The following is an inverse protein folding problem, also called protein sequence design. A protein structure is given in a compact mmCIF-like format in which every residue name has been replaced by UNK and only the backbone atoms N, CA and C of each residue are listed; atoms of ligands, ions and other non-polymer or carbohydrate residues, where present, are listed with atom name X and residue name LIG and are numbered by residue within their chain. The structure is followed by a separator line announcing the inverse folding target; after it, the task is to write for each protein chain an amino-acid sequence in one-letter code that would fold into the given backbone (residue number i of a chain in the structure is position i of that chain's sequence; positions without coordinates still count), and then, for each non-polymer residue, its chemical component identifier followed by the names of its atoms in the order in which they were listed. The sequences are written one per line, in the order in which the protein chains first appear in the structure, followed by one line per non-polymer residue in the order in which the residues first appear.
data_IF_924103135145
#
_entry.id   IF_924103135145
#
_cell.length_a   1.000
_cell.length_b   1.000
_cell.length_c   1.000
_cell.angle_alpha   90.00
_cell.angle_beta   90.00
_cell.angle_gamma   90.00
#
_symmetry.space_group_name_H-M   'P 1'
#
loop_
_entity.id
_entity.type
_entity.pdbx_description
1 polymer ?
#
# COMPACT_ATOMS: atom_id res chain seq x y z
N UNK A 1 17.92 -6.64 -10.98
CA UNK A 1 17.14 -7.06 -11.85
C UNK A 1 16.25 -5.98 -12.71
N UNK A 2 16.35 -5.63 -13.95
CA UNK A 2 16.10 -4.51 -14.75
C UNK A 2 14.27 -5.67 -14.91
N UNK A 3 12.97 -5.51 -14.82
CA UNK A 3 12.06 -6.42 -14.67
C UNK A 3 11.34 -5.98 -16.26
N UNK A 4 11.60 -4.89 -16.30
CA UNK A 4 11.11 -4.12 -17.60
C UNK A 4 11.86 -5.13 -18.87
N UNK A 5 12.92 -5.87 -18.67
CA UNK A 5 13.66 -6.57 -19.99
C UNK A 5 13.54 -8.33 -19.54
N UNK A 6 12.79 -9.03 -18.71
CA UNK A 6 12.52 -9.84 -18.62
C UNK A 6 11.32 -10.75 -19.85
N UNK A 7 12.20 -11.73 -19.82
CA UNK A 7 10.81 -13.03 -20.55
C UNK A 7 9.56 -13.43 -19.60
N UNK A 8 9.12 -13.87 -20.06
CA UNK A 8 7.81 -14.02 -19.54
C UNK A 8 8.05 -15.14 -18.66
N UNK A 9 8.87 -16.32 -19.05
CA UNK A 9 8.91 -16.96 -17.62
C UNK A 9 9.97 -16.90 -16.73
N UNK A 10 10.82 -15.98 -16.74
CA UNK A 10 11.83 -15.01 -15.95
C UNK A 10 10.71 -14.14 -15.04
N UNK A 11 9.87 -13.51 -15.74
CA UNK A 11 9.16 -12.74 -15.39
C UNK A 11 8.03 -13.32 -14.16
N UNK A 12 7.60 -14.65 -14.29
CA UNK A 12 6.91 -15.50 -13.54
C UNK A 12 7.03 -15.73 -12.20
N UNK A 13 8.88 -16.03 -12.72
CA UNK A 13 10.00 -16.26 -11.53
C UNK A 13 9.73 -15.21 -10.52
N UNK A 14 9.95 -14.15 -10.84
CA UNK A 14 9.96 -13.09 -10.11
C UNK A 14 8.21 -12.46 -9.26
N UNK A 15 7.65 -12.31 -9.86
CA UNK A 15 5.95 -12.73 -9.24
C UNK A 15 6.39 -13.41 -8.78
N UNK A 16 6.29 -14.37 -7.89
CA UNK A 16 6.74 -15.50 -6.59
C UNK A 16 7.48 -14.51 -5.70
N UNK A 17 7.96 -13.35 -5.99
CA UNK A 17 9.20 -12.96 -4.85
C UNK A 17 8.36 -11.11 -4.70
N UNK A 18 7.22 -10.70 -5.52
CA UNK A 18 6.78 -9.42 -5.95
C UNK A 18 5.41 -10.07 -5.96
N UNK A 19 4.22 -9.28 -4.81
CA UNK A 19 3.36 -9.79 -4.89
C UNK A 19 2.37 -7.95 -5.01
N UNK A 20 1.36 -7.63 -4.62
CA UNK A 20 0.54 -6.58 -4.65
C UNK A 20 -0.66 -6.89 -3.75
N UNK A 21 -0.88 -6.08 -3.30
CA UNK A 21 -2.52 -5.26 -2.42
C UNK A 21 -3.08 -4.45 -2.61
N UNK A 22 -4.09 -4.49 -3.60
CA UNK A 22 -4.73 -3.49 -4.34
C UNK A 22 -5.83 -2.69 -3.64
N UNK A 23 -5.74 -1.28 -4.02
CA UNK A 23 -6.75 -0.40 -3.70
C UNK A 23 -8.16 -0.91 -2.65
N UNK A 24 -8.89 -1.70 -3.53
CA UNK A 24 -10.24 -2.11 -3.71
C UNK A 24 -10.26 -3.46 -3.45
N UNK A 25 -10.42 -3.75 -2.14
CA UNK A 25 -10.72 -5.20 -1.60
C UNK A 25 -11.97 -5.71 -2.14
N UNK A 26 -13.33 -4.94 -2.50
CA UNK A 26 -14.22 -5.37 -3.04
C UNK A 26 -13.89 -6.06 -4.53
N UNK A 27 -13.26 -5.10 -5.61
CA UNK A 27 -12.67 -5.90 -6.94
C UNK A 27 -11.75 -6.51 -6.99
N UNK A 28 -10.97 -6.74 -5.84
CA UNK A 28 -9.83 -7.50 -6.09
C UNK A 28 -9.63 -9.07 -5.59
N UNK A 29 -11.19 -9.10 -5.08
CA UNK A 29 -11.46 -10.74 -4.73
C UNK A 29 -12.11 -10.99 -6.20
N UNK A 30 -12.18 -12.19 -6.39
CA UNK A 30 -13.26 -13.09 -7.68
C UNK A 30 -14.35 -13.57 -6.34
N UNK A 31 -15.89 -12.86 -6.41
CA UNK A 31 -17.00 -12.91 -5.91
C UNK A 31 -17.28 -14.24 -5.64
N UNK A 32 -17.27 -15.19 -7.15
CA UNK A 32 -17.93 -16.64 -6.71
C UNK A 32 -16.79 -17.68 -6.53
N UNK A 33 -15.38 -17.02 -6.24
CA UNK A 33 -14.14 -17.99 -5.29
C UNK A 33 -14.88 -17.73 -3.43
N UNK A 34 -14.32 -18.89 -2.85
CA UNK A 34 -14.52 -18.85 -1.41
C UNK A 34 -13.26 -17.74 -0.89
N UNK A 35 -13.18 -17.77 -0.38
CA UNK A 35 -11.81 -16.95 0.29
C UNK A 35 -10.50 -17.64 0.62
N UNK A 36 -10.76 -19.38 1.08
CA UNK A 36 -10.08 -20.30 1.44
C UNK A 36 -9.38 -20.69 -0.43
N UNK A 37 -9.90 -20.57 -1.75
CA UNK A 37 -9.81 -20.13 -2.73
C UNK A 37 -8.86 -19.76 -3.25
N UNK A 38 -9.22 -18.29 -2.76
CA UNK A 38 -8.79 -17.30 -3.20
C UNK A 38 -7.13 -16.87 -2.65
N UNK A 39 -6.99 -17.55 -1.38
CA UNK A 39 -5.24 -17.55 -0.72
C UNK A 39 -4.54 -18.55 -1.29
N UNK A 40 -5.61 -19.60 -1.28
CA UNK A 40 -5.02 -21.12 -1.93
C UNK A 40 -4.46 -20.81 -3.71
N UNK A 41 -4.86 -19.97 -4.63
CA UNK A 41 -5.08 -20.00 -6.07
C UNK A 41 -3.76 -19.60 -6.37
N UNK A 42 -2.53 -18.57 -5.72
CA UNK A 42 -0.93 -18.57 -5.98
C UNK A 42 -0.52 -19.77 -6.11
N UNK A 43 -0.89 -20.29 -4.66
CA UNK A 43 -0.05 -21.67 -4.23
C UNK A 43 0.23 -22.40 -5.16
N UNK A 44 -1.24 -22.91 -5.87
CA UNK A 44 -1.72 -23.79 -7.05
C UNK A 44 -1.50 -23.57 -8.11
N UNK A 45 -1.11 -22.01 -8.60
CA UNK A 45 -0.95 -21.70 -9.91
C UNK A 45 0.96 -21.30 -9.85
N UNK A 46 1.05 -20.98 -9.10
CA UNK A 46 3.04 -21.76 -8.63
C UNK A 46 3.36 -23.09 -8.26
N UNK A 47 2.45 -24.10 -8.55
CA UNK A 47 3.24 -24.94 -8.18
C UNK A 47 3.71 -25.49 -6.77
N UNK A 48 3.02 -24.83 -5.70
CA UNK A 48 3.60 -25.15 -4.46
C UNK A 48 3.58 -26.34 -3.32
N UNK A 49 1.75 -25.48 -3.25
CA UNK A 49 0.84 -26.83 -3.17
C UNK A 49 -0.14 -26.93 -3.23
N UNK A 50 -0.74 -28.43 -2.83
CA UNK A 50 -1.80 -29.11 -3.79
C UNK A 50 -2.94 -29.64 -2.41
N UNK A 51 -4.57 -29.94 -2.73
CA UNK A 51 -4.80 -30.80 -1.88
C UNK A 51 -4.97 -30.25 -0.25
N UNK A 52 -4.86 -31.44 0.45
CA UNK A 52 -4.57 -30.95 2.04
C UNK A 52 -3.64 -30.69 2.57
N UNK A 53 -2.14 -30.36 1.39
CA UNK A 53 -1.36 -29.14 2.15
C UNK A 53 -1.42 -28.09 1.84
N UNK A 54 -2.14 -27.67 0.51
CA UNK A 54 -2.91 -26.18 0.27
C UNK A 54 -3.55 -25.52 1.71
N UNK A 55 -4.59 -26.48 1.98
CA UNK A 55 -5.59 -26.28 3.04
C UNK A 55 -4.89 -25.92 3.95
N UNK A 56 -3.82 -26.51 4.93
CA UNK A 56 -3.18 -26.49 5.41
C UNK A 56 -2.39 -25.05 5.86
N UNK A 57 -1.80 -24.93 4.53
CA UNK A 57 -1.17 -23.53 4.28
C UNK A 57 -1.70 -22.34 4.23
N UNK A 58 -3.17 -22.85 3.83
CA UNK A 58 -4.03 -21.36 3.70
C UNK A 58 -4.61 -20.94 4.97
N UNK A 59 -4.82 -22.03 6.05
CA UNK A 59 -5.55 -22.34 7.26
C UNK A 59 -4.11 -21.52 7.95
N UNK A 60 -3.37 -21.79 7.84
CA UNK A 60 -1.91 -20.57 8.58
C UNK A 60 -2.32 -19.54 8.04
N UNK A 61 -2.14 -19.50 7.01
CA UNK A 61 -2.12 -17.97 6.85
C UNK A 61 -3.00 -16.95 7.26
N UNK A 62 -4.41 -17.66 6.77
CA UNK A 62 -5.65 -17.35 7.72
C UNK A 62 -5.62 -16.91 9.05
N UNK A 63 -5.04 -17.41 9.95
CA UNK A 63 -4.57 -16.89 11.14
C UNK A 63 -3.44 -15.71 11.26
N UNK A 64 -2.97 -15.63 10.65
CA UNK A 64 -1.77 -14.91 10.65
C UNK A 64 -2.11 -13.59 10.51
N UNK A 65 -3.07 -13.60 9.13
CA UNK A 65 -3.91 -12.52 9.09
C UNK A 65 -4.78 -11.55 10.13
N UNK A 66 -5.39 -12.65 11.19
CA UNK A 66 -6.55 -12.76 12.43
C UNK A 66 -7.70 -12.82 12.12
N UNK A 67 -7.94 -13.84 10.56
CA UNK A 67 -9.05 -14.33 10.06
C UNK A 67 -9.31 -15.99 11.23
N UNK A 68 -10.48 -16.70 11.26
CA UNK A 68 -10.88 -17.78 11.55
C UNK A 68 -10.59 -18.67 10.25
N UNK A 69 -10.17 -19.77 10.66
CA UNK A 69 -10.06 -20.99 9.93
C UNK A 69 -11.72 -21.75 9.46
N UNK A 70 -12.56 -21.09 10.27
CA UNK A 70 -13.45 -21.88 10.12
C UNK A 70 -14.20 -20.80 8.74
N UNK A 71 -13.89 -19.44 8.54
CA UNK A 71 -14.00 -18.77 7.32
C UNK A 71 -13.60 -19.05 6.10
N UNK A 72 -13.05 -20.44 5.67
CA UNK A 72 -12.11 -20.77 4.48
C UNK A 72 -13.08 -20.68 3.65
N UNK A 73 -14.17 -21.47 3.65
CA UNK A 73 -15.45 -21.76 3.15
C UNK A 73 -16.78 -20.35 2.28
N UNK A 74 -16.46 -19.50 3.24
CA UNK A 74 -17.40 -18.05 3.18
C UNK A 74 -16.69 -17.24 2.00
N UNK A 75 -17.78 -16.93 0.89
CA UNK A 75 -17.29 -16.20 0.04
C UNK A 75 -17.73 -14.42 0.19
N UNK A 76 -16.70 -14.03 -0.45
CA UNK A 76 -16.52 -12.46 0.02
C UNK A 76 -17.35 -11.89 0.55
N UNK A 77 -18.54 -11.32 -0.26
CA UNK A 77 -19.71 -10.56 0.42
C UNK A 77 -20.30 -11.04 1.92
N UNK A 78 -19.44 -12.42 2.47
CA UNK A 78 -19.77 -11.97 3.66
C UNK A 78 -18.62 -11.54 4.81
N UNK A 79 -18.04 -10.91 4.70
CA UNK A 79 -16.93 -10.41 5.31
C UNK A 79 -17.24 -8.97 4.89
N UNK A 80 -16.41 -8.47 6.10
CA UNK A 80 -16.36 -6.88 6.09
C UNK A 80 -15.28 -6.39 5.40
N UNK A 81 -15.51 -4.97 5.12
CA UNK A 81 -14.22 -4.53 4.08
C UNK A 81 -12.60 -5.18 4.92
N UNK A 82 -12.67 -4.47 6.04
CA UNK A 82 -11.42 -4.56 7.22
C UNK A 82 -11.05 -6.50 6.11
N UNK A 83 -12.59 -7.19 6.84
CA UNK A 83 -11.92 -8.49 6.47
C UNK A 83 -11.67 -8.85 5.44
N UNK A 84 -11.87 -8.37 4.34
CA UNK A 84 -11.55 -8.72 2.77
C UNK A 84 -10.16 -7.95 2.99
N UNK A 85 -10.03 -7.25 3.18
CA UNK A 85 -8.49 -6.45 3.17
C UNK A 85 -7.42 -7.52 3.81
N UNK A 86 -7.71 -8.19 4.87
CA UNK A 86 -7.31 -8.95 5.50
C UNK A 86 -7.01 -10.47 4.71
N UNK A 87 -8.24 -10.97 3.78
CA UNK A 87 -7.61 -12.04 2.33
C UNK A 87 -6.57 -11.50 1.46
N UNK A 88 -7.13 -10.58 1.23
CA UNK A 88 -5.94 -9.81 -0.03
C UNK A 88 -4.48 -10.08 0.41
N UNK A 89 -4.31 -9.21 1.96
CA UNK A 89 -3.05 -9.70 2.14
C UNK A 89 -2.67 -11.08 2.43
N UNK A 90 -3.68 -11.89 2.96
CA UNK A 90 -3.16 -13.62 2.82
C UNK A 90 -2.69 -14.07 1.81
N UNK A 91 -3.28 -13.59 0.68
CA UNK A 91 -3.05 -14.28 -0.52
C UNK A 91 -2.27 -13.56 -1.23
N UNK A 92 -1.77 -12.48 -0.81
CA UNK A 92 -0.42 -11.62 -0.88
C UNK A 92 1.07 -12.55 -0.66
N UNK A 93 0.67 -13.34 1.07
CA UNK A 93 1.74 -13.35 1.66
C UNK A 93 1.89 -14.95 1.33
N UNK A 94 0.84 -15.74 0.44
CA UNK A 94 1.07 -16.94 0.28
C UNK A 94 2.05 -17.57 -0.64
N UNK A 95 3.14 -16.82 -1.74
CA UNK A 95 3.96 -17.41 -1.91
C UNK A 95 5.43 -16.93 -1.92
N UNK A 96 5.62 -16.19 0.25
CA UNK A 96 6.35 -15.76 0.90
C UNK A 96 7.36 -14.93 0.03
N UNK A 97 6.68 -13.50 0.00
CA UNK A 97 7.52 -12.70 -1.28
C UNK A 97 8.36 -11.70 -0.21
N UNK A 98 9.19 -11.51 -1.32
CA UNK A 98 10.23 -10.19 -0.55
C UNK A 98 9.90 -8.71 -0.45
N UNK A 99 9.08 -8.18 -1.73
CA UNK A 99 8.42 -7.20 -1.62
C UNK A 99 6.61 -7.35 -1.66
N UNK A 100 6.41 -6.57 -1.30
CA UNK A 100 4.49 -6.16 -1.03
C UNK A 100 4.86 -4.82 -1.67
N UNK A 101 3.65 -4.63 -2.94
CA UNK A 101 3.14 -3.36 -3.31
C UNK A 101 2.32 -2.77 -2.83
N UNK A 102 1.57 -2.39 -1.78
CA UNK A 102 0.62 -1.77 -1.40
C UNK A 102 0.14 -0.19 -2.14
N UNK A 103 -0.97 -1.05 -3.10
CA UNK A 103 -1.61 0.45 -3.96
C UNK A 103 -2.75 0.66 -2.59
N UNK A 104 -2.81 1.85 -1.98
CA UNK A 104 -3.59 2.54 -1.42
C UNK A 104 -4.29 1.50 -0.19
N UNK A 105 -3.49 0.58 0.10
CA UNK A 105 -4.47 -0.88 0.59
C UNK A 105 -5.05 -0.57 1.90
N UNK A 106 -5.32 0.79 2.68
CA UNK A 106 -6.42 1.06 4.00
C UNK A 106 -7.01 2.25 3.43
N UNK A 107 -7.09 2.91 2.01
CA UNK A 107 -7.97 4.06 1.72
C UNK A 107 -9.44 3.74 2.04
N UNK A 108 -9.50 2.40 1.50
CA UNK A 108 -11.45 2.19 1.29
C UNK A 108 -11.78 2.08 2.87
N UNK A 109 -11.21 1.85 3.90
CA UNK A 109 -11.40 1.61 5.08
C UNK A 109 -11.96 2.55 6.23
N UNK A 110 -12.36 2.37 7.26
CA UNK A 110 -12.43 3.72 8.22
C UNK A 110 -11.64 3.61 9.10
N UNK A 111 -11.54 4.76 9.53
CA UNK A 111 -9.88 4.67 10.66
C UNK A 111 -9.38 4.28 11.39
N UNK A 112 -10.51 3.06 12.12
CA UNK A 112 -10.39 2.41 13.55
C UNK A 112 -9.77 1.20 12.40
N UNK A 113 -10.35 0.61 11.45
CA UNK A 113 -9.96 -0.58 11.14
C UNK A 113 -9.22 -0.57 10.16
N UNK A 114 -8.19 0.78 9.31
CA UNK A 114 -6.98 1.01 8.75
C UNK A 114 -6.16 0.88 9.77
N UNK A 115 -5.90 1.39 10.72
CA UNK A 115 -4.84 1.57 11.94
C UNK A 115 -5.04 -0.06 12.23
N UNK A 116 -5.49 -0.73 12.44
CA UNK A 116 -5.25 -2.13 12.66
C UNK A 116 -4.84 -3.16 11.38
N UNK A 117 -4.60 -2.59 10.15
CA UNK A 117 -4.26 -2.86 9.22
C UNK A 117 -2.92 -2.59 9.04
N UNK A 118 -2.96 -1.63 8.97
CA UNK A 118 -1.57 -0.96 9.52
C UNK A 118 -0.23 -1.62 10.23
N UNK A 119 -1.10 -1.84 11.48
CA UNK A 119 -0.31 -2.47 12.37
C UNK A 119 -0.25 -4.22 12.36
N UNK A 120 -0.90 -4.77 11.55
CA UNK A 120 -0.61 -5.94 11.22
C UNK A 120 0.34 -5.87 9.84
N UNK A 121 0.61 -5.03 9.10
CA UNK A 121 1.35 -4.99 8.38
C UNK A 121 2.89 -4.98 8.78
N UNK A 122 2.99 -3.87 9.24
CA UNK A 122 4.56 -3.26 10.43
C UNK A 122 4.86 -4.88 11.14
N UNK A 123 3.89 -5.46 11.74
CA UNK A 123 4.09 -6.94 12.76
C UNK A 123 4.67 -8.09 11.41
N UNK A 124 3.54 -8.12 10.48
CA UNK A 124 4.53 -8.96 9.35
C UNK A 124 5.57 -8.63 8.54
N UNK A 125 6.24 -7.19 8.64
CA UNK A 125 7.33 -6.78 8.17
C UNK A 125 8.56 -7.29 8.73
N UNK A 126 7.99 -7.28 10.15
CA UNK A 126 9.07 -7.84 11.24
C UNK A 126 9.23 -8.87 11.43
N UNK A 127 8.07 -9.77 11.43
CA UNK A 127 8.30 -11.25 11.52
C UNK A 127 8.56 -11.65 10.28
N UNK A 128 8.39 -11.46 9.34
CA UNK A 128 8.68 -12.30 8.13
C UNK A 128 10.13 -11.72 6.84
N UNK A 129 10.80 -10.08 7.78
CA UNK A 129 11.16 -9.65 6.75
C UNK A 129 11.42 -9.24 5.78
N UNK A 130 10.04 -8.85 5.29
CA UNK A 130 9.08 -7.92 4.69
C UNK A 130 9.48 -7.02 3.59
N UNK A 131 9.53 -6.47 2.56
CA UNK A 131 9.77 -5.12 2.07
C UNK A 131 8.26 -4.47 1.95
N UNK A 132 8.13 -3.44 1.95
CA UNK A 132 7.03 -2.85 1.42
C UNK A 132 6.92 -1.62 0.55
N UNK A 133 6.85 -1.47 -0.77
CA UNK A 133 6.25 -0.10 -1.81
C UNK A 133 5.19 0.13 -1.59
N UNK A 134 4.93 1.17 -0.65
CA UNK A 134 3.56 1.32 -0.29
C UNK A 134 3.15 3.17 -0.82
N UNK A 135 2.10 2.97 -1.56
CA UNK A 135 1.38 4.40 -2.24
C UNK A 135 0.24 4.65 -1.35
N UNK A 136 0.44 5.67 -0.50
CA UNK A 136 -0.56 6.35 0.20
C UNK A 136 -0.66 8.04 -0.05
N UNK A 137 -2.27 8.47 0.15
CA UNK A 137 -2.44 9.96 -0.53
C UNK A 137 -2.54 10.31 1.61
N UNK A 138 -2.79 9.43 2.43
CA UNK A 138 -2.88 10.46 3.74
C UNK A 138 -1.38 10.01 4.67
N UNK A 139 -0.67 11.19 4.38
CA UNK A 139 0.19 11.60 5.10
C UNK A 139 0.54 10.85 6.34
N UNK A 140 -0.68 10.98 7.07
CA UNK A 140 -0.64 10.37 8.89
C UNK A 140 -0.24 8.57 8.63
N UNK A 141 -0.52 8.18 7.83
CA UNK A 141 -0.14 6.42 7.45
C UNK A 141 1.44 6.29 6.71
N UNK A 142 1.64 7.05 5.83
CA UNK A 142 2.99 7.17 5.75
C UNK A 142 3.69 7.54 6.50
N UNK A 143 3.61 8.58 7.27
CA UNK A 143 4.57 9.08 8.60
C UNK A 143 4.53 7.64 9.94
N UNK A 144 3.92 6.84 9.76
CA UNK A 144 3.42 5.68 10.37
C UNK A 144 4.41 4.47 10.08
N UNK A 145 4.40 3.93 9.10
CA UNK A 145 4.18 2.59 8.56
C UNK A 145 6.27 3.09 7.44
N UNK A 146 6.25 4.10 6.99
CA UNK A 146 7.49 4.59 6.31
C UNK A 146 8.81 4.44 6.87
N UNK A 147 9.79 3.86 6.43
CA UNK A 147 11.32 4.65 6.63
C UNK A 147 11.84 5.94 5.58
N UNK A 148 11.61 5.59 4.46
CA UNK A 148 11.83 6.28 3.27
C UNK A 148 10.56 6.71 3.21
N UNK A 149 10.43 8.11 2.03
CA UNK A 149 9.63 8.86 1.50
C UNK A 149 9.65 9.21 -0.11
N UNK A 150 9.39 8.87 -0.70
CA UNK A 150 9.22 9.73 -2.03
C UNK A 150 7.79 10.37 -2.57
N UNK A 151 7.89 11.59 -2.30
CA UNK A 151 7.08 12.37 -2.68
C UNK A 151 6.67 12.67 -4.48
N UNK A 152 5.69 12.41 -4.74
CA UNK A 152 5.59 12.13 -6.44
C UNK A 152 4.25 13.14 -6.98
N UNK A 153 4.64 14.39 -7.93
CA UNK A 153 4.44 15.25 -8.21
C UNK A 153 3.91 15.47 -9.97
N UNK A 154 2.04 14.72 -10.32
CA UNK A 154 2.34 15.30 -12.07
C UNK A 154 3.09 14.05 -12.98
N UNK A 155 2.91 12.77 -12.00
CA UNK A 155 4.11 11.71 -12.73
C UNK A 155 5.72 11.76 -12.28
N UNK A 156 6.13 12.93 -11.83
CA UNK A 156 7.42 12.69 -11.17
C UNK A 156 8.12 13.23 -9.78
N UNK A 157 8.71 12.42 -9.24
CA UNK A 157 9.30 12.35 -8.01
C UNK A 157 9.95 13.46 -8.17
N UNK A 158 9.29 14.41 -7.18
CA UNK A 158 9.74 15.64 -6.68
C UNK A 158 11.01 16.01 -5.37
N UNK A 159 10.74 14.68 -4.93
CA UNK A 159 11.23 14.74 -3.31
C UNK A 159 11.79 13.47 -2.77
N UNK A 160 12.70 12.73 -2.25
CA UNK A 160 12.87 11.91 -1.79
C UNK A 160 14.02 11.80 -0.82
N UNK A 161 13.51 11.36 0.55
CA UNK A 161 14.30 11.50 1.58
C UNK A 161 13.59 10.24 2.92
N UNK A 162 14.56 9.86 3.96
CA UNK A 162 14.09 9.27 4.89
C UNK A 162 12.43 10.11 5.53
N UNK A 163 11.87 9.23 6.72
CA UNK A 163 11.11 9.99 7.46
C UNK A 163 11.23 11.06 7.91
N UNK A 164 11.87 10.86 8.84
CA UNK A 164 12.10 12.32 10.19
C UNK A 164 12.20 13.66 9.18
N UNK A 165 13.66 13.13 8.13
CA UNK A 165 13.81 14.56 7.53
C UNK A 165 12.68 15.44 6.71
N UNK A 166 11.84 14.14 5.94
CA UNK A 166 10.77 15.00 5.20
C UNK A 166 9.80 15.55 5.93
N UNK A 167 9.58 15.32 7.27
CA UNK A 167 8.09 15.66 8.15
C UNK A 167 8.92 17.02 9.04
N UNK A 168 10.14 16.85 9.35
CA UNK A 168 10.55 18.04 10.03
C UNK A 168 11.25 19.49 9.26
N UNK A 169 12.27 18.82 8.13
CA UNK A 169 12.17 19.87 7.21
C UNK A 169 12.18 19.65 5.66
N UNK A 170 11.08 19.52 4.94
CA UNK A 170 10.98 19.34 3.86
C UNK A 170 11.50 20.46 2.65
N UNK A 171 11.93 20.30 1.86
CA UNK A 171 12.89 20.63 0.73
C UNK A 171 12.09 21.30 -0.21
N UNK A 172 11.39 20.38 -1.00
CA UNK A 172 10.62 20.92 -2.01
C UNK A 172 9.27 21.70 -1.69
N UNK A 173 8.56 22.52 -2.25
CA UNK A 173 8.14 23.68 -2.05
C UNK A 173 6.08 22.77 -1.79
N UNK A 174 6.32 21.72 -3.10
CA UNK A 174 4.83 20.71 -2.96
C UNK A 174 4.73 20.11 -1.70
N UNK A 175 6.05 19.42 -1.22
CA UNK A 175 6.13 19.08 -0.35
C UNK A 175 5.48 19.53 1.35
N UNK A 176 6.30 20.53 1.25
CA UNK A 176 5.86 21.38 1.93
C UNK A 176 4.45 21.91 1.95
N UNK A 177 3.77 22.18 1.10
CA UNK A 177 2.21 22.19 0.83
C UNK A 177 1.64 21.33 1.42
N UNK A 178 1.88 20.24 0.93
CA UNK A 178 1.44 19.24 1.48
C UNK A 178 1.11 18.45 3.21
N UNK A 179 2.34 19.10 3.48
CA UNK A 179 2.48 18.65 5.52
C UNK A 179 1.94 19.72 5.67
N UNK A 180 1.58 20.97 5.05
CA UNK A 180 0.87 22.01 6.00
C UNK A 180 -0.94 21.89 5.67
N UNK A 181 -1.11 21.22 4.54
CA UNK A 181 -2.68 20.85 4.22
C UNK A 181 -2.75 20.09 5.57
N UNK A 182 -2.38 19.13 6.41
CA UNK A 182 -2.69 18.31 7.43
C UNK A 182 -3.31 18.79 8.46
N UNK A 183 -4.49 18.55 8.80
CA UNK A 183 -4.52 19.21 10.63
C UNK A 183 -3.99 18.50 11.61
N UNK A 184 -2.68 19.06 11.86
CA UNK A 184 -2.11 18.87 13.15
C UNK A 184 -2.92 19.15 14.31
N UNK A 185 -3.32 18.32 15.31
CA UNK A 185 -4.13 17.99 16.68
C UNK A 185 -3.26 18.43 18.00
N UNK A 186 -2.44 19.33 17.67
CA UNK A 186 -1.73 19.65 18.64
C UNK A 186 -1.54 21.20 19.64
N UNK A 187 -2.30 20.80 20.77
CA UNK A 187 -2.40 21.64 21.53
C UNK A 187 -1.34 22.36 21.78
N UNK A 188 -0.89 24.19 21.71
CA UNK A 188 0.02 24.99 21.49
C UNK A 188 0.94 24.67 20.21
N UNK A 189 0.61 24.64 19.61
CA UNK A 189 1.15 24.36 18.05
C UNK A 189 1.01 25.88 17.36
N UNK A 190 1.95 26.58 17.48
CA UNK A 190 2.22 28.17 16.51
C UNK A 190 1.40 27.65 15.55
N UNK A 191 0.67 28.90 15.42
CA UNK A 191 -0.25 29.19 14.01
C UNK A 191 0.63 29.42 13.08
N UNK A 192 1.10 27.85 12.25
CA UNK A 192 1.33 27.75 11.01
C UNK A 192 0.92 28.46 9.96
N UNK A 193 1.00 29.94 9.57
CA UNK A 193 0.45 30.52 8.31
C UNK A 193 0.17 29.42 7.62
N UNK A 194 -1.03 29.00 7.17
CA UNK A 194 -1.37 28.38 6.11
C UNK A 194 -0.79 28.72 4.56
N UNK A 195 -0.05 28.39 4.22
CA UNK A 195 0.45 28.87 3.24
C UNK A 195 -0.64 27.85 1.98
N UNK A 196 -1.23 28.43 1.50
CA UNK A 196 -2.70 28.16 0.28
C UNK A 196 -2.04 27.97 -0.52
N UNK A 197 -1.65 26.57 -1.58
CA UNK A 197 -1.27 26.63 -3.26
C UNK A 197 -2.48 27.05 -3.60
N UNK A 198 -2.41 28.05 -4.17
CA UNK A 198 -3.43 28.80 -5.34
C UNK A 198 -3.03 28.38 -6.91
N UNK A 199 -4.11 28.23 -7.60
CA UNK A 199 -4.41 27.61 -8.96
C UNK A 199 -5.02 26.23 -8.83
N UNK A 200 -4.96 26.05 -10.22
CA UNK A 200 -5.59 24.75 -10.74
C UNK A 200 -4.64 23.78 -10.69
N UNK A 201 -4.45 22.25 -10.36
CA UNK A 201 -3.68 21.08 -11.02
C UNK A 201 -3.51 21.46 -12.55
N UNK A 202 -2.35 21.12 -13.23
CA UNK A 202 -1.91 21.60 -14.38
C UNK A 202 -2.35 19.86 -15.19
N UNK A 203 -2.70 20.01 -15.95
CA UNK A 203 -2.87 18.36 -17.15
C UNK A 203 -1.72 17.36 -16.84
N UNK A 204 -1.57 16.34 -16.64
CA UNK A 204 -0.37 15.47 -16.63
C UNK A 204 -0.29 14.73 -17.97
N UNK A 205 -0.92 15.22 -19.11
CA UNK A 205 -0.73 14.81 -20.48
C UNK A 205 -0.51 15.82 -20.99
N UNK A 206 -0.15 17.10 -20.71
CA UNK A 206 0.69 18.11 -21.15
C UNK A 206 1.30 18.82 -19.89
N UNK A 207 2.39 17.92 -18.69
CA UNK A 207 2.12 19.07 -18.18
C UNK A 207 3.55 20.31 -17.78
N UNK A 208 3.71 21.44 -17.75
CA UNK A 208 4.91 22.56 -17.42
C UNK A 208 6.12 21.98 -17.61
N UNK A 209 6.74 22.94 -18.40
CA UNK A 209 7.66 22.80 -18.90
C UNK A 209 9.18 22.53 -17.32
N UNK A 210 10.02 23.02 -17.44
CA UNK A 210 10.82 22.42 -16.15
C UNK A 210 10.51 21.77 -14.82
N UNK A 211 10.49 22.34 -13.37
CA UNK A 211 9.64 22.16 -12.50
C UNK A 211 8.06 22.04 -12.95
N UNK A 212 7.41 20.08 -12.47
CA UNK A 212 5.71 20.69 -12.71
C UNK A 212 5.61 21.52 -12.08
N UNK A 213 5.73 21.88 -10.98
CA UNK A 213 5.18 22.67 -9.75
C UNK A 213 5.29 24.05 -9.61
N UNK A 214 5.71 24.77 -10.89
CA UNK A 214 6.22 26.10 -10.71
C UNK A 214 5.09 26.74 -11.06
N UNK A 215 3.99 26.47 -11.84
CA UNK A 215 2.85 27.20 -11.76
C UNK A 215 1.88 27.40 -10.54
N UNK A 216 2.42 26.55 -9.26
CA UNK A 216 1.81 27.01 -8.05
C UNK A 216 2.39 27.13 -7.00
N UNK A 217 4.12 27.39 -7.49
CA UNK A 217 4.81 27.73 -6.47
C UNK A 217 5.43 28.55 -5.75
N UNK A 218 4.64 29.20 -4.44
CA UNK A 218 5.41 30.16 -3.71
C UNK A 218 6.44 30.62 -4.03
N UNK A 219 7.27 30.44 -4.35
CA UNK A 219 8.57 30.64 -4.81
C UNK A 219 9.16 30.85 -6.35
N UNK A 220 8.36 30.56 -6.84
CA UNK A 220 8.74 30.52 -8.60
C UNK A 220 8.33 32.24 -9.02
#
# INVERSE_FOLDING_TARGET
VDIAKLDKKQLRDYRRQMQIIFQDPFSSLNPRMTAGDIVGEPLMVHDIAHGERQKEMVAELFERVGLRSGQLTSLPHQFSGGQRQRIGIARALALNPKLIVGDEPVSALDVSIQAQVINLLMDLQNELGLSYLFIAHDLAVVEHISHRVAVMYLGRIVEMTDKTSLFDMPLHPYTEALLYAVPIPKSGARTRTRKIVEGDVPSPINPPSGCHFHTRCPYA
#
